data_IF_018929325056
#
_entry.id   IF_018929325056
#
_cell.length_a   1.000
_cell.length_b   1.000
_cell.length_c   1.000
_cell.angle_alpha   90.00
_cell.angle_beta   90.00
_cell.angle_gamma   90.00
#
_symmetry.space_group_name_H-M   'P 1'
#
loop_
_entity.id
_entity.type
_entity.pdbx_description
1 polymer ?
#
# COMPACT_ATOMS: atom_id res chain seq x y z
N UNK A 1 -10.48 -0.59 29.62
CA UNK A 1 -10.66 -1.92 28.49
C UNK A 1 -10.37 -2.90 28.65
N UNK A 2 -11.02 -4.14 28.60
CA UNK A 2 -11.30 -5.22 29.68
C UNK A 2 -11.18 -6.33 28.09
N UNK A 3 -10.19 -7.33 28.17
CA UNK A 3 -10.38 -8.45 26.81
C UNK A 3 -11.09 -9.86 26.91
N UNK A 4 -12.19 -9.27 26.45
CA UNK A 4 -13.30 -10.35 26.23
C UNK A 4 -12.71 -11.64 26.14
N UNK A 5 -12.05 -11.48 24.75
CA UNK A 5 -11.87 -13.06 24.21
C UNK A 5 -9.98 -12.87 23.61
N UNK A 6 -8.85 -13.54 24.20
CA UNK A 6 -7.54 -13.21 23.26
C UNK A 6 -7.48 -13.60 22.30
N UNK A 7 -8.22 -14.71 21.80
CA UNK A 7 -8.06 -15.32 20.36
C UNK A 7 -9.86 -15.09 19.82
N UNK A 8 -10.07 -14.46 19.11
CA UNK A 8 -11.52 -14.85 18.45
C UNK A 8 -11.38 -15.56 17.20
N UNK A 9 -10.48 -15.31 16.17
CA UNK A 9 -10.47 -15.69 14.68
C UNK A 9 -8.52 -16.39 14.86
N UNK A 10 -8.52 -16.76 13.65
CA UNK A 10 -7.01 -17.02 13.32
C UNK A 10 -7.72 -16.10 11.30
N UNK A 11 -6.69 -15.06 10.86
CA UNK A 11 -6.26 -15.02 9.80
C UNK A 11 -5.60 -15.21 8.86
N UNK A 12 -5.48 -15.59 7.55
CA UNK A 12 -4.57 -15.90 6.80
C UNK A 12 -3.73 -14.17 5.91
N UNK A 13 -2.46 -15.09 6.07
CA UNK A 13 -1.86 -13.06 4.90
C UNK A 13 -2.69 -12.94 4.39
N UNK A 14 -3.26 -13.80 3.22
CA UNK A 14 -4.00 -13.13 2.46
C UNK A 14 -5.62 -12.10 2.86
N UNK A 15 -6.03 -12.62 3.93
CA UNK A 15 -7.04 -12.26 4.72
C UNK A 15 -6.84 -10.79 5.04
N UNK A 16 -5.29 -10.60 5.31
CA UNK A 16 -4.87 -9.69 6.14
C UNK A 16 -4.71 -8.34 5.17
N UNK A 17 -4.03 -8.98 4.18
CA UNK A 17 -3.56 -8.27 3.06
C UNK A 17 -5.19 -7.56 1.68
N UNK A 18 -5.62 -8.14 1.89
CA UNK A 18 -7.19 -7.72 1.22
C UNK A 18 -7.93 -6.91 2.16
N UNK A 19 -8.11 -7.10 3.48
CA UNK A 19 -8.70 -6.07 4.32
C UNK A 19 -7.90 -4.33 4.28
N UNK A 20 -6.46 -5.02 4.36
CA UNK A 20 -5.61 -3.28 4.49
C UNK A 20 -6.20 -2.70 3.18
N UNK A 21 -6.08 -3.43 1.90
CA UNK A 21 -6.24 -2.80 0.45
C UNK A 21 -7.47 -2.02 0.64
N UNK A 22 -8.56 -2.85 0.96
CA UNK A 22 -10.13 -2.29 1.23
C UNK A 22 -10.14 -1.39 2.03
N UNK A 23 -9.38 -0.90 3.32
CA UNK A 23 -9.33 0.04 4.34
C UNK A 23 -8.50 1.41 3.39
N UNK A 24 -7.53 0.90 2.99
CA UNK A 24 -6.37 2.04 2.25
C UNK A 24 -7.11 2.85 1.03
N UNK A 25 -8.18 2.10 0.47
CA UNK A 25 -9.12 2.48 -0.87
C UNK A 25 -10.36 3.28 -0.45
N UNK A 26 -10.60 2.60 0.51
CA UNK A 26 -11.48 3.54 1.48
C UNK A 26 -11.13 4.92 2.16
N UNK A 27 -9.80 5.08 2.67
CA UNK A 27 -9.30 5.91 2.88
C UNK A 27 -8.81 7.24 1.75
N UNK A 28 -8.60 6.24 0.54
CA UNK A 28 -8.10 7.49 -0.49
C UNK A 28 -9.14 7.90 -0.97
N UNK A 29 -10.71 7.31 -1.25
CA UNK A 29 -11.52 7.73 -1.63
C UNK A 29 -12.55 8.73 -0.71
N UNK A 30 -12.27 8.72 0.67
CA UNK A 30 -12.98 9.77 0.94
C UNK A 30 -12.08 10.70 1.24
N UNK A 31 -10.47 10.87 1.13
CA UNK A 31 -9.60 12.02 0.99
C UNK A 31 -9.82 12.62 -0.17
N UNK A 32 -9.84 11.99 -1.37
CA UNK A 32 -10.30 12.54 -2.73
C UNK A 32 -11.91 13.16 -2.67
N UNK A 33 -12.77 12.74 -2.14
CA UNK A 33 -14.04 13.18 -2.02
C UNK A 33 -14.01 14.41 -0.70
N UNK A 34 -13.08 14.87 -0.10
CA UNK A 34 -13.25 15.88 1.25
C UNK A 34 -12.20 16.77 -0.34
N UNK A 35 -11.59 16.29 -0.59
CA UNK A 35 -10.76 17.60 -1.46
C UNK A 35 -11.68 18.34 -3.01
N UNK A 36 -12.23 17.13 -2.85
CA UNK A 36 -13.31 17.68 -4.36
C UNK A 36 -14.55 19.15 -3.71
N UNK A 37 -15.04 18.74 -2.19
CA UNK A 37 -15.85 19.34 -1.39
C UNK A 37 -15.02 20.67 -1.25
N UNK A 38 -13.81 20.52 -0.83
CA UNK A 38 -13.26 21.93 -1.02
C UNK A 38 -13.05 22.52 -1.92
N UNK A 39 -12.83 22.19 -2.94
CA UNK A 39 -12.60 22.75 -4.73
C UNK A 39 -13.59 23.46 -4.63
N UNK A 40 -14.68 22.61 -4.66
CA UNK A 40 -16.34 23.22 -4.73
C UNK A 40 -17.15 24.55 -4.09
N UNK A 41 -16.11 24.54 -2.60
CA UNK A 41 -17.16 24.94 -1.69
C UNK A 41 -16.18 26.36 -1.37
N UNK A 42 -15.07 26.38 -1.58
CA UNK A 42 -13.61 27.09 -1.83
C UNK A 42 -13.41 28.77 -2.09
N UNK A 43 -14.17 28.99 -2.99
CA UNK A 43 -14.34 30.04 -3.83
C UNK A 43 -14.57 31.20 -2.47
N UNK A 44 -15.41 31.00 -1.44
CA UNK A 44 -15.97 32.15 -0.91
C UNK A 44 -15.97 31.84 0.85
N UNK A 45 -15.53 32.50 1.30
CA UNK A 45 -15.68 33.04 2.90
C UNK A 45 -13.88 32.24 3.96
N UNK A 46 -13.59 33.17 4.28
CA UNK A 46 -12.76 33.26 5.05
C UNK A 46 -13.31 33.29 6.72
N UNK A 47 -13.66 32.65 7.85
CA UNK A 47 -14.18 32.78 9.26
C UNK A 47 -15.61 32.97 9.48
N UNK A 48 -16.51 31.90 9.85
CA UNK A 48 -17.14 31.91 11.46
C UNK A 48 -17.34 30.82 11.85
N UNK A 49 -17.16 29.90 12.78
CA UNK A 49 -17.89 30.02 14.22
C UNK A 49 -18.53 28.43 13.70
N UNK A 50 -18.43 27.43 15.10
CA UNK A 50 -19.28 26.44 15.37
C UNK A 50 -20.03 25.71 14.36
N UNK A 51 -19.33 24.86 13.37
CA UNK A 51 -19.71 23.45 13.11
C UNK A 51 -18.45 22.36 13.32
N UNK A 52 -18.33 21.21 14.03
CA UNK A 52 -17.36 20.34 14.63
C UNK A 52 -17.36 20.03 12.76
N UNK A 53 -16.25 20.83 12.30
CA UNK A 53 -15.70 20.84 10.91
C UNK A 53 -15.24 19.51 10.54
N UNK A 54 -15.41 19.28 9.20
CA UNK A 54 -15.18 17.70 8.26
C UNK A 54 -13.38 17.81 8.03
N UNK A 55 -12.74 18.21 9.70
CA UNK A 55 -11.67 17.96 9.69
C UNK A 55 -11.33 16.65 10.45
N UNK A 56 -10.62 15.59 9.72
CA UNK A 56 -10.56 14.65 11.16
C UNK A 56 -11.60 13.40 10.65
N UNK A 57 -10.81 13.41 9.03
CA UNK A 57 -10.89 11.65 9.27
C UNK A 57 -8.40 11.86 9.13
N UNK A 58 -9.01 11.72 10.54
CA UNK A 58 -7.32 12.03 10.65
C UNK A 58 -6.93 10.05 11.39
N UNK A 59 -7.18 9.45 10.21
CA UNK A 59 -6.35 8.59 10.67
C UNK A 59 -5.17 8.78 11.06
N UNK A 60 -4.80 7.99 12.34
CA UNK A 60 -4.07 8.40 13.33
C UNK A 60 -2.85 8.05 11.62
N UNK A 61 -2.00 8.87 12.46
CA UNK A 61 -0.64 8.21 11.86
C UNK A 61 0.72 7.41 12.01
N UNK A 62 0.25 6.40 13.28
CA UNK A 62 1.05 5.19 13.57
C UNK A 62 0.24 4.48 12.80
N UNK A 63 -1.28 4.81 13.00
CA UNK A 63 -2.12 3.45 12.18
C UNK A 63 -1.87 3.58 10.73
N UNK A 64 -1.67 4.74 10.09
CA UNK A 64 -1.43 4.98 8.73
C UNK A 64 0.62 3.84 8.59
N UNK A 65 1.29 4.31 9.14
CA UNK A 65 2.42 3.96 8.97
C UNK A 65 2.35 2.34 9.54
N UNK A 66 1.52 1.82 10.27
CA UNK A 66 1.22 0.17 10.22
C UNK A 66 0.80 -0.29 8.96
N UNK A 67 -0.33 0.23 8.24
CA UNK A 67 -1.11 -0.19 7.40
C UNK A 67 0.06 -0.36 6.22
N UNK A 68 0.99 0.87 5.78
CA UNK A 68 1.27 1.20 4.80
C UNK A 68 2.78 -0.22 4.64
N UNK A 69 3.07 -0.16 6.03
CA UNK A 69 4.27 -0.95 6.00
C UNK A 69 3.87 -3.11 5.70
N UNK A 70 2.55 -2.78 6.58
CA UNK A 70 1.87 -3.84 6.20
C UNK A 70 1.89 -4.34 5.20
N UNK A 71 1.70 -3.50 4.39
CA UNK A 71 0.51 -3.88 3.00
C UNK A 71 1.59 -4.24 2.30
N UNK A 72 2.63 -3.60 2.57
CA UNK A 72 4.32 -3.71 1.52
C UNK A 72 4.72 -5.07 1.94
N UNK A 73 4.72 -5.30 3.40
CA UNK A 73 5.30 -6.83 3.71
C UNK A 73 4.69 -7.86 2.84
N UNK A 74 3.18 -7.81 3.14
CA UNK A 74 2.51 -8.87 2.35
C UNK A 74 2.44 -8.76 1.04
N UNK A 75 2.58 -7.44 0.30
CA UNK A 75 2.61 -7.54 -1.17
C UNK A 75 3.61 -7.38 -1.59
N UNK A 76 4.97 -8.23 -0.93
CA UNK A 76 6.03 -8.24 -1.63
C UNK A 76 6.46 -9.60 -2.54
N UNK A 77 7.03 -9.98 -3.35
CA UNK A 77 6.84 -10.79 -3.93
C UNK A 77 7.81 -12.28 -3.58
N UNK A 78 8.54 -11.52 -2.17
CA UNK A 78 8.66 -13.06 -0.93
C UNK A 78 7.65 -13.70 -1.17
N UNK A 79 6.19 -13.24 -0.56
CA UNK A 79 5.03 -13.51 0.38
C UNK A 79 4.46 -14.35 -0.96
N UNK A 80 3.70 -15.41 -0.77
CA UNK A 80 2.61 -16.39 -1.49
C UNK A 80 1.22 -15.50 -1.64
N UNK A 81 0.77 -14.38 -0.71
CA UNK A 81 -0.08 -13.70 -0.95
C UNK A 81 -0.63 -13.07 -1.93
N UNK A 82 0.09 -12.15 -2.29
CA UNK A 82 -0.01 -11.52 -4.08
C UNK A 82 -0.59 -12.82 -4.89
N UNK A 83 -0.01 -13.62 -4.71
CA UNK A 83 -0.34 -14.94 -5.88
C UNK A 83 -1.52 -16.25 -5.53
N UNK A 84 -2.45 -15.64 -4.47
CA UNK A 84 -3.34 -16.16 -4.03
C UNK A 84 -4.52 -15.87 -4.42
N UNK A 85 -5.52 -16.82 -4.53
CA UNK A 85 -7.42 -16.69 -5.01
C UNK A 85 -7.65 -17.24 -3.77
N UNK A 86 -8.86 -16.62 -3.71
CA UNK A 86 -10.14 -16.85 -2.44
C UNK A 86 -10.83 -18.21 -3.16
N UNK A 87 -10.49 -18.64 -4.30
CA UNK A 87 -11.09 -20.20 -4.82
C UNK A 87 -9.96 -20.51 -4.27
N UNK A 88 -8.62 -20.53 -4.70
CA UNK A 88 -7.66 -21.60 -4.63
C UNK A 88 -7.41 -21.93 -3.11
N UNK A 89 -7.66 -20.96 -2.40
CA UNK A 89 -7.01 -20.88 -0.58
C UNK A 89 -8.46 -21.96 -0.68
N UNK A 90 -9.40 -21.77 -0.54
CA UNK A 90 -11.11 -22.22 -0.58
C UNK A 90 -10.71 -24.00 -0.84
N UNK A 91 -10.20 -24.20 -2.16
CA UNK A 91 -9.99 -25.50 -2.71
C UNK A 91 -8.86 -26.16 -2.52
N UNK A 92 -7.54 -25.13 -1.44
CA UNK A 92 -6.57 -26.01 -1.31
C UNK A 92 -6.85 -26.51 0.42
N UNK A 93 -8.07 -25.74 1.05
CA UNK A 93 -8.33 -26.16 2.25
C UNK A 93 -8.65 -27.79 2.05
N UNK A 94 -9.83 -27.43 1.07
CA UNK A 94 -10.43 -28.61 0.60
C UNK A 94 -9.66 -30.33 0.59
N UNK A 95 -8.95 -29.86 -0.16
CA UNK A 95 -7.82 -31.09 -0.48
C UNK A 95 -7.18 -31.37 0.71
N UNK A 96 -6.75 -30.38 1.54
CA UNK A 96 -5.68 -30.96 2.58
C UNK A 96 -6.82 -31.73 3.73
N UNK A 97 -8.16 -31.66 3.56
CA UNK A 97 -8.82 -31.98 4.33
C UNK A 97 -8.98 -33.78 4.71
N UNK A 98 -8.41 -34.55 3.85
CA UNK A 98 -8.46 -35.91 4.31
C UNK A 98 -7.21 -36.19 4.53
N UNK A 99 -5.97 -34.55 4.97
CA UNK A 99 -4.63 -35.12 5.66
C UNK A 99 -5.03 -34.81 7.20
N UNK A 100 -4.12 -35.36 8.36
CA UNK A 100 -4.89 -34.93 9.48
C UNK A 100 -3.94 -34.04 9.86
N UNK A 101 -4.14 -32.90 9.55
CA UNK A 101 -3.27 -31.38 9.77
C UNK A 101 -4.62 -30.79 10.61
N UNK A 102 -3.15 -29.87 11.89
CA UNK A 102 -4.38 -29.11 12.84
C UNK A 102 -4.58 -28.08 11.68
N UNK A 103 -5.67 -26.73 12.87
CA UNK A 103 -5.61 -25.75 12.37
C UNK A 103 -4.87 -24.75 12.03
N UNK A 104 -3.76 -25.22 12.81
CA UNK A 104 -2.36 -24.32 12.67
C UNK A 104 -1.62 -24.53 11.99
N UNK A 105 -1.49 -25.64 11.24
CA UNK A 105 -0.61 -26.03 9.83
C UNK A 105 -1.21 -25.81 8.87
N UNK A 106 -2.74 -25.96 8.92
CA UNK A 106 -3.12 -25.51 7.56
C UNK A 106 -2.99 -24.27 7.36
N UNK A 107 -3.22 -23.33 8.56
CA UNK A 107 -2.78 -21.64 7.99
C UNK A 107 -1.58 -21.44 7.88
N UNK A 108 -0.38 -21.93 8.43
CA UNK A 108 0.90 -21.72 7.94
C UNK A 108 1.07 -22.28 6.92
N UNK A 109 0.43 -23.86 6.16
CA UNK A 109 0.35 -24.03 4.68
C UNK A 109 -0.14 -23.25 3.83
N UNK A 110 -1.34 -22.50 3.71
CA UNK A 110 -1.77 -21.46 3.58
C UNK A 110 -0.91 -20.24 3.23
N UNK A 111 -0.19 -19.34 4.45
CA UNK A 111 0.75 -18.28 4.85
C UNK A 111 1.95 -17.90 3.98
N UNK A 112 2.40 -19.80 4.17
CA UNK A 112 3.71 -19.83 3.47
C UNK A 112 4.07 -20.47 2.13
N UNK A 113 2.57 -21.65 1.95
CA UNK A 113 2.82 -22.09 0.56
C UNK A 113 3.98 -23.14 0.24
N UNK A 114 3.96 -23.65 0.58
CA UNK A 114 5.72 -24.61 1.20
C UNK A 114 5.17 -25.45 -0.61
N UNK A 115 6.84 -24.94 -1.44
CA UNK A 115 7.18 -25.22 -2.64
C UNK A 115 8.24 -26.60 -2.68
N UNK A 116 8.64 -27.11 -1.58
CA UNK A 116 9.83 -27.83 -1.42
C UNK A 116 9.54 -28.94 -0.42
N UNK A 117 10.41 -30.28 0.03
CA UNK A 117 10.04 -30.80 1.07
C UNK A 117 10.22 -30.02 2.15
N UNK A 118 11.23 -29.69 2.28
CA UNK A 118 11.68 -29.11 3.47
C UNK A 118 11.37 -27.99 4.28
N UNK A 119 10.81 -26.95 3.39
CA UNK A 119 9.74 -26.33 3.98
C UNK A 119 8.87 -26.75 4.31
N UNK A 120 8.37 -27.68 4.04
CA UNK A 120 7.02 -28.39 4.20
C UNK A 120 7.27 -29.22 5.97
N UNK A 121 8.38 -29.53 5.72
CA UNK A 121 9.44 -30.10 7.15
C UNK A 121 9.11 -29.37 8.51
N UNK A 122 9.27 -27.73 8.07
CA UNK A 122 9.35 -26.97 9.13
C UNK A 122 8.24 -26.74 9.27
N UNK A 123 6.55 -26.76 8.45
CA UNK A 123 5.27 -26.48 9.23
C UNK A 123 4.97 -27.85 10.12
N UNK A 124 4.83 -28.76 9.50
CA UNK A 124 4.26 -29.96 10.77
C UNK A 124 5.20 -30.61 11.13
N UNK A 125 4.82 -31.49 12.79
CA UNK A 125 5.35 -31.64 13.65
C UNK A 125 5.50 -32.96 13.30
N UNK A 126 6.38 -34.16 13.76
CA UNK A 126 6.29 -34.95 13.95
C UNK A 126 6.41 -35.85 12.47
N UNK A 127 6.13 -35.08 11.15
CA UNK A 127 5.41 -35.75 9.64
C UNK A 127 5.82 -37.38 9.26
N UNK A 128 7.21 -37.65 9.74
CA UNK A 128 7.57 -38.88 9.34
C UNK A 128 6.82 -40.38 10.07
N UNK A 129 6.43 -39.85 11.23
CA UNK A 129 4.75 -40.61 11.66
C UNK A 129 3.79 -40.60 11.25
N UNK A 130 3.29 -39.57 10.71
CA UNK A 130 1.97 -39.10 9.85
C UNK A 130 1.52 -39.21 8.81
N UNK A 131 2.43 -39.05 7.88
CA UNK A 131 2.48 -38.89 6.58
C UNK A 131 3.26 -39.86 6.03
N UNK A 132 3.10 -40.54 4.68
CA UNK A 132 4.16 -41.48 3.89
C UNK A 132 4.71 -39.94 2.61
N UNK A 133 6.04 -40.31 1.97
CA UNK A 133 6.65 -38.93 1.16
C UNK A 133 5.81 -39.01 0.22
N UNK A 134 5.29 -40.34 -0.33
CA UNK A 134 4.32 -39.82 -1.40
C UNK A 134 3.04 -38.51 -1.00
N UNK A 135 2.83 -38.79 0.29
CA UNK A 135 1.60 -37.88 0.55
C UNK A 135 1.79 -36.57 0.67
N UNK A 136 3.42 -36.49 1.18
CA UNK A 136 3.80 -35.17 1.10
C UNK A 136 4.21 -34.69 0.16
N UNK A 137 4.39 -34.79 -1.16
CA UNK A 137 4.66 -34.68 -2.63
C UNK A 137 3.46 -34.57 -3.15
N UNK A 138 2.41 -35.07 -2.88
CA UNK A 138 1.26 -34.88 -3.18
C UNK A 138 1.03 -33.31 -2.54
N UNK A 139 0.69 -33.31 -1.19
CA UNK A 139 0.81 -31.78 -0.30
C UNK A 139 1.19 -30.62 -1.25
N UNK A 140 2.82 -31.00 -1.72
CA UNK A 140 3.17 -29.63 -2.64
C UNK A 140 2.56 -29.44 -3.21
N UNK A 141 1.87 -30.68 -4.70
CA UNK A 141 1.39 -30.10 -5.82
C UNK A 141 0.10 -30.07 -5.81
N UNK A 142 -0.76 -29.69 -4.75
CA UNK A 142 -1.73 -29.02 -4.19
C UNK A 142 -1.76 -27.89 -3.62
N UNK A 143 -0.52 -27.66 -3.25
CA UNK A 143 -0.29 -25.87 -2.87
C UNK A 143 0.67 -25.60 -4.55
N UNK A 144 0.89 -26.16 -5.05
CA UNK A 144 1.42 -25.63 -6.19
C UNK A 144 0.50 -24.92 -7.74
N UNK A 145 -1.05 -25.83 -7.15
CA UNK A 145 -2.27 -25.52 -8.15
C UNK A 145 -2.74 -25.01 -7.36
N UNK A 146 -2.92 -25.01 -6.30
CA UNK A 146 -3.70 -23.32 -5.82
C UNK A 146 -3.44 -21.89 -6.05
N UNK A 147 -2.12 -21.80 -6.15
CA UNK A 147 -1.65 -20.62 -6.48
C UNK A 147 -1.63 -20.53 -8.18
N UNK A 148 -1.95 -19.07 -8.48
CA UNK A 148 -1.98 -18.70 -9.60
C UNK A 148 -0.68 -17.78 -9.97
N UNK A 149 0.14 -18.00 -11.61
CA UNK A 149 1.45 -18.30 -11.77
C UNK A 149 1.16 -16.11 -12.52
N UNK A 150 0.44 -16.10 -12.93
CA UNK A 150 -0.10 -14.83 -13.30
C UNK A 150 -1.02 -13.58 -13.05
N UNK A 151 -0.96 -13.53 -10.82
CA UNK A 151 -1.70 -12.87 -10.68
C UNK A 151 -0.29 -11.46 -9.71
N UNK A 152 -0.06 -10.40 -10.65
CA UNK A 152 -0.38 -9.03 -10.14
C UNK A 152 -1.43 -8.28 -10.37
N UNK A 153 -2.13 -8.19 -9.56
CA UNK A 153 -3.25 -6.56 -9.77
C UNK A 153 -2.62 -5.69 -9.09
N UNK A 154 -3.91 -4.53 -9.57
CA UNK A 154 -3.54 -3.44 -10.68
C UNK A 154 -2.99 -2.25 -9.72
N UNK A 155 -1.55 -1.70 -10.93
CA UNK A 155 -0.95 -0.77 -10.10
C UNK A 155 -1.48 -0.09 -8.43
N UNK A 156 -0.27 0.15 -8.58
CA UNK A 156 -0.42 0.53 -6.97
C UNK A 156 -0.02 2.17 -7.27
N UNK A 157 -1.14 2.97 -6.34
CA UNK A 157 -1.03 4.76 -6.47
C UNK A 157 0.74 4.83 -5.96
N UNK A 158 1.82 5.08 -6.50
CA UNK A 158 3.09 5.52 -6.08
C UNK A 158 3.29 5.79 -5.20
N UNK A 159 3.80 5.14 -3.71
CA UNK A 159 4.33 5.60 -2.54
C UNK A 159 5.85 6.61 -2.33
N UNK A 160 5.97 6.78 -3.88
CA UNK A 160 7.51 7.82 -3.59
C UNK A 160 6.91 9.42 -3.25
N UNK A 161 5.63 9.77 -3.31
CA UNK A 161 5.58 11.74 -3.13
C UNK A 161 4.87 11.96 -1.99
N UNK A 162 4.99 10.99 -0.34
CA UNK A 162 5.00 11.40 1.07
C UNK A 162 6.33 10.90 1.85
N UNK A 163 7.01 10.39 1.26
CA UNK A 163 8.20 10.47 2.54
C UNK A 163 9.71 11.37 1.93
N UNK A 164 9.79 12.24 1.55
CA UNK A 164 10.95 12.75 1.14
C UNK A 164 10.72 14.50 1.36
N UNK A 165 10.54 14.65 3.09
CA UNK A 165 11.21 16.18 3.18
C UNK A 165 11.73 16.21 4.27
N UNK A 166 12.84 15.68 4.43
CA UNK A 166 14.44 16.05 5.32
C UNK A 166 15.52 15.49 4.59
N UNK A 167 15.97 16.63 4.13
CA UNK A 167 17.73 16.35 3.57
C UNK A 167 18.31 16.02 2.41
N UNK A 168 18.79 17.08 2.04
CA UNK A 168 19.93 17.09 1.24
C UNK A 168 20.26 16.65 -0.63
N UNK A 169 20.78 17.73 -0.94
CA UNK A 169 21.25 17.79 -2.68
C UNK A 169 21.75 16.91 -3.39
N UNK A 170 21.47 16.11 -4.10
CA UNK A 170 22.21 16.09 -5.61
C UNK A 170 21.39 15.53 -7.13
N UNK A 171 22.07 16.75 -7.99
CA UNK A 171 21.42 16.45 -9.09
C UNK A 171 21.80 15.34 -10.21
N UNK A 172 20.48 15.13 -11.04
CA UNK A 172 21.18 14.29 -12.12
C UNK A 172 19.68 14.78 -13.08
N UNK A 173 19.99 14.94 -14.77
CA UNK A 173 19.07 15.10 -15.75
C UNK A 173 18.29 13.79 -16.29
N UNK A 174 17.10 13.40 -16.98
CA UNK A 174 17.19 13.05 -18.18
C UNK A 174 15.43 12.32 -17.97
N UNK A 175 14.70 12.64 -19.43
CA UNK A 175 13.99 11.73 -19.79
C UNK A 175 12.09 12.33 -19.29
N UNK A 176 10.70 12.78 -19.94
CA UNK A 176 10.44 13.15 -20.74
C UNK A 176 9.37 11.95 -21.04
N UNK A 177 8.26 12.75 -20.69
CA UNK A 177 6.83 12.00 -21.10
C UNK A 177 5.92 13.53 -21.06
N UNK A 178 5.36 14.09 -21.73
CA UNK A 178 4.18 15.23 -21.74
C UNK A 178 3.00 14.84 -21.78
N UNK A 179 2.02 16.39 -22.02
CA UNK A 179 0.96 16.53 -21.99
C UNK A 179 -0.05 16.79 -21.17
N UNK A 180 -0.69 17.67 -20.59
CA UNK A 180 -1.17 19.07 -21.68
C UNK A 180 -1.60 20.19 -20.98
N UNK A 181 -0.83 21.09 -21.95
CA UNK A 181 -2.21 22.88 -22.55
C UNK A 181 -2.23 23.55 -20.91
N UNK A 182 -1.70 24.69 -20.84
CA UNK A 182 -2.52 26.01 -21.03
C UNK A 182 -1.54 26.94 -21.81
N UNK A 183 -1.58 27.37 -22.93
CA UNK A 183 -0.76 28.36 -23.35
C UNK A 183 -1.91 29.63 -22.56
N UNK A 184 -1.42 30.77 -22.08
CA UNK A 184 -1.68 32.20 -22.05
C UNK A 184 -0.60 32.73 -22.84
N UNK A 185 -0.69 33.80 -23.15
CA UNK A 185 -0.01 35.13 -23.79
C UNK A 185 0.75 36.16 -23.50
N UNK A 186 2.35 35.95 -23.31
CA UNK A 186 2.68 37.11 -23.01
C UNK A 186 3.76 37.15 -23.87
N UNK A 187 3.64 37.71 -25.02
CA UNK A 187 4.26 38.37 -26.10
C UNK A 187 5.37 39.53 -25.47
N UNK A 188 6.53 38.89 -24.48
CA UNK A 188 7.69 40.12 -24.39
C UNK A 188 7.97 40.84 -25.84
N UNK A 189 7.93 42.22 -26.33
CA UNK A 189 7.73 42.83 -27.19
C UNK A 189 9.39 43.59 -26.14
N UNK A 190 10.50 42.60 -26.72
CA UNK A 190 11.73 43.29 -26.69
C UNK A 190 12.24 44.37 -27.66
N UNK A 191 11.84 45.70 -27.90
CA UNK A 191 12.20 46.69 -28.05
C UNK A 191 12.59 47.51 -26.96
N UNK A 192 14.01 47.73 -27.04
CA UNK A 192 14.70 48.37 -26.22
C UNK A 192 14.57 49.87 -26.24
N UNK A 193 14.70 50.82 -25.63
CA UNK A 193 14.60 51.97 -24.96
C UNK A 193 14.65 52.25 -23.18
N UNK A 194 15.89 52.54 -23.01
CA UNK A 194 16.64 52.64 -21.35
C UNK A 194 15.75 54.11 -20.96
N UNK A 195 14.89 54.18 -19.95
CA UNK A 195 15.18 54.83 -18.97
C UNK A 195 15.87 55.03 -17.83
N UNK A 196 16.53 55.58 -18.01
CA UNK A 196 17.54 55.22 -16.86
C UNK A 196 17.16 55.71 -15.49
N UNK A 197 16.61 55.57 -14.43
CA UNK A 197 16.47 56.58 -13.37
C UNK A 197 17.44 56.38 -12.33
N UNK A 198 18.45 57.65 -12.25
CA UNK A 198 19.59 58.22 -11.28
C UNK A 198 18.85 57.99 -10.07
N UNK A 199 18.59 57.42 -8.91
CA UNK A 199 18.42 57.51 -7.86
C UNK A 199 19.73 58.63 -6.85
N UNK A 200 19.44 59.66 -6.92
CA UNK A 200 20.42 60.32 -5.88
C UNK A 200 20.29 59.57 -4.28
N UNK A 201 21.28 58.90 -4.07
CA UNK A 201 21.42 58.49 -2.70
C UNK A 201 22.85 59.42 -2.57
N UNK A 202 22.06 60.36 -1.66
CA UNK A 202 23.37 61.64 -0.60
C UNK A 202 23.73 60.47 0.49
N UNK A 203 25.40 60.45 0.44
CA UNK A 203 26.05 60.01 1.16
C UNK A 203 26.41 60.68 2.34
N UNK A 204 25.92 60.46 3.57
CA UNK A 204 25.93 61.40 4.63
C UNK A 204 27.50 61.36 5.25
N UNK A 205 28.11 62.44 5.32
CA UNK A 205 29.70 62.91 5.70
C UNK A 205 29.90 62.14 6.94
N UNK A 206 31.38 60.94 7.00
CA UNK A 206 32.01 61.28 8.33
C UNK A 206 33.49 61.18 7.87
#
# INVERSE_FOLDING_TARGET
>A
MEVVKKRAALLSNYEVLTLLRELEIDHLTRAKTALKVKKEEGGSNLNAGAGKDVRDVDVSENLRTMEVEAIQYFASDIQPAPYQTPEGIRQLLRSLAPYNLTKAEKLQIVNIAPQSMPVLWAIIEEMEDRMTVDQMQEIIGLVQNSLTKDIKEPNQPNLHSIVGASGEDQDAYGDDDGYMDVVDDAQFDDTGEGAGVEGDLDVDDD
#
